data_IF_461531203376
#
_entry.id   IF_461531203376
#
_cell.length_a   1.000
_cell.length_b   1.000
_cell.length_c   1.000
_cell.angle_alpha   90.00
_cell.angle_beta   90.00
_cell.angle_gamma   90.00
#
_symmetry.space_group_name_H-M   'P 1'
#
loop_
_entity.id
_entity.type
_entity.pdbx_description
1 polymer ?
#
# COMPACT_ATOMS: atom_id res chain seq x y z
N UNK A 1 32.31 -31.47 51.37
CA UNK A 1 32.70 -32.36 50.58
C UNK A 1 32.38 -32.03 49.25
N UNK A 2 33.43 -31.62 48.68
CA UNK A 2 33.16 -30.92 47.11
C UNK A 2 32.83 -31.96 46.13
N UNK A 3 31.78 -31.76 45.42
CA UNK A 3 31.78 -32.62 44.28
C UNK A 3 31.01 -31.70 43.21
N UNK A 4 31.82 -30.52 41.97
CA UNK A 4 31.54 -30.45 41.07
C UNK A 4 30.04 -31.10 40.13
N UNK A 5 29.30 -30.26 39.45
CA UNK A 5 28.58 -30.68 38.07
C UNK A 5 28.49 -29.48 36.70
N UNK A 6 28.82 -30.64 35.90
CA UNK A 6 29.33 -29.49 34.98
C UNK A 6 28.74 -28.80 34.01
N UNK A 7 28.71 -27.54 33.53
CA UNK A 7 28.54 -27.28 32.35
C UNK A 7 28.36 -28.02 31.08
N UNK A 8 27.42 -29.14 31.44
CA UNK A 8 26.85 -29.55 29.86
C UNK A 8 25.69 -28.77 28.50
N UNK A 9 27.01 -28.19 27.93
CA UNK A 9 26.58 -28.09 26.66
C UNK A 9 25.62 -28.45 26.03
N UNK A 10 24.55 -28.32 25.64
CA UNK A 10 23.55 -28.84 24.71
C UNK A 10 23.68 -27.81 23.61
N UNK A 11 24.28 -28.05 22.54
CA UNK A 11 24.02 -29.19 21.00
C UNK A 11 22.95 -28.38 21.07
N UNK A 12 23.45 -27.83 19.46
CA UNK A 12 22.63 -27.80 18.53
C UNK A 12 21.65 -28.84 18.14
N UNK A 13 20.40 -28.10 18.33
CA UNK A 13 18.98 -28.59 18.41
C UNK A 13 18.70 -28.02 16.65
N UNK A 14 18.92 -28.97 15.53
CA UNK A 14 18.43 -29.00 14.02
C UNK A 14 17.16 -28.47 14.24
N UNK A 15 16.84 -27.38 13.87
CA UNK A 15 15.50 -27.00 13.86
C UNK A 15 14.81 -27.98 13.07
N UNK A 16 13.95 -28.62 13.11
CA UNK A 16 13.09 -29.43 12.07
C UNK A 16 12.15 -28.47 11.02
N UNK A 17 12.37 -28.98 9.66
CA UNK A 17 11.73 -27.56 8.77
C UNK A 17 9.94 -27.67 8.82
N UNK A 18 9.83 -26.29 9.64
CA UNK A 18 8.64 -26.31 9.96
C UNK A 18 7.53 -26.27 8.72
N UNK A 19 6.30 -26.99 8.58
CA UNK A 19 5.43 -27.18 7.17
C UNK A 19 5.17 -25.55 6.94
N UNK A 20 5.69 -25.54 5.77
CA UNK A 20 5.24 -24.04 5.58
C UNK A 20 3.93 -23.61 4.93
N UNK A 21 3.23 -23.02 6.23
CA UNK A 21 2.31 -22.27 5.90
C UNK A 21 2.32 -21.74 4.82
N UNK A 22 0.45 -22.08 4.27
CA UNK A 22 -0.22 -21.35 3.16
C UNK A 22 0.18 -19.56 2.99
N UNK A 23 1.22 -19.15 2.26
CA UNK A 23 1.55 -17.62 2.20
C UNK A 23 0.26 -16.61 2.51
N UNK A 24 -0.39 -16.48 3.55
CA UNK A 24 -1.23 -15.34 3.16
C UNK A 24 -0.91 -14.49 2.01
N UNK A 25 -1.85 -14.14 1.12
CA UNK A 25 -1.16 -13.36 0.67
C UNK A 25 -1.93 -12.05 0.96
N UNK A 26 -1.14 -11.17 1.33
CA UNK A 26 -1.35 -9.66 1.76
C UNK A 26 -3.16 -9.30 1.21
N UNK A 27 -4.00 -8.73 1.67
CA UNK A 27 -5.74 -7.76 0.55
C UNK A 27 -4.74 -7.27 0.00
N UNK A 28 -4.76 -7.04 -1.62
CA UNK A 28 -4.18 -6.08 -2.34
C UNK A 28 -5.25 -4.62 -2.12
N UNK A 29 -4.25 -3.82 -1.04
CA UNK A 29 -5.30 -2.78 -1.07
C UNK A 29 -5.35 -2.15 -2.53
N UNK A 30 -6.70 -1.14 -2.12
CA UNK A 30 -6.62 -0.41 -3.71
C UNK A 30 -5.72 0.86 -3.76
N UNK A 31 -5.14 0.62 -4.57
CA UNK A 31 -3.93 1.35 -5.02
C UNK A 31 -4.22 3.09 -5.73
N UNK A 32 -4.29 3.81 -4.57
CA UNK A 32 -4.45 5.46 -5.37
C UNK A 32 -4.11 5.53 -6.99
N UNK A 33 -4.90 6.23 -7.46
CA UNK A 33 -5.03 6.33 -9.31
C UNK A 33 -4.15 7.31 -9.46
N UNK A 34 -3.11 7.76 -10.35
CA UNK A 34 -2.88 9.52 -10.95
C UNK A 34 -3.52 9.29 -11.88
N UNK A 35 -4.81 10.43 -11.79
CA UNK A 35 -5.36 10.83 -12.93
C UNK A 35 -5.41 12.23 -13.45
N UNK A 36 -5.20 12.28 -14.64
CA UNK A 36 -4.40 13.42 -15.11
C UNK A 36 -5.86 14.27 -16.18
N UNK A 37 -5.96 15.47 -15.56
CA UNK A 37 -7.49 16.41 -16.09
C UNK A 37 -6.96 17.35 -16.83
N UNK A 38 -7.58 17.85 -17.84
CA UNK A 38 -7.78 19.41 -18.01
C UNK A 38 -8.95 19.88 -17.93
N UNK A 39 -8.52 21.45 -17.22
CA UNK A 39 -9.57 21.92 -17.08
C UNK A 39 -10.26 22.60 -18.31
N UNK A 40 -11.59 22.40 -18.08
CA UNK A 40 -12.80 22.98 -18.95
C UNK A 40 -13.03 24.84 -19.04
N UNK A 41 -12.40 25.37 -17.99
CA UNK A 41 -12.56 26.40 -17.69
C UNK A 41 -11.66 27.38 -18.43
N UNK A 42 -10.04 26.74 -18.43
CA UNK A 42 -8.87 27.87 -18.72
C UNK A 42 -8.21 26.61 -19.64
N UNK A 43 -8.26 25.48 -19.86
CA UNK A 43 -7.58 24.53 -20.74
C UNK A 43 -6.24 23.82 -19.51
N UNK A 44 -5.89 24.12 -18.49
CA UNK A 44 -4.88 23.70 -17.66
C UNK A 44 -4.75 22.50 -17.34
N UNK A 45 -3.85 21.60 -17.82
CA UNK A 45 -3.65 20.07 -17.17
C UNK A 45 -2.99 20.10 -16.02
N UNK A 46 -3.79 19.24 -15.56
CA UNK A 46 -3.14 18.90 -13.77
C UNK A 46 -3.47 17.13 -13.43
N UNK A 47 -2.89 17.19 -12.23
CA UNK A 47 -2.90 15.36 -12.36
C UNK A 47 -3.74 15.47 -10.42
N UNK A 48 -4.36 14.49 -10.57
CA UNK A 48 -4.71 14.17 -8.88
C UNK A 48 -4.78 13.01 -9.03
N UNK A 49 -4.54 12.32 -7.53
CA UNK A 49 -4.50 11.44 -6.70
C UNK A 49 -5.89 11.13 -6.15
N UNK A 50 -6.50 10.13 -7.05
CA UNK A 50 -7.66 9.35 -6.70
C UNK A 50 -8.08 8.10 -5.77
N UNK A 51 -7.99 8.10 -4.72
CA UNK A 51 -8.66 7.22 -3.72
C UNK A 51 -9.17 6.42 -4.48
N UNK A 52 -8.42 4.82 -4.86
CA UNK A 52 -9.09 3.76 -4.82
C UNK A 52 -10.82 3.52 -4.51
N UNK A 53 -11.32 2.89 -5.46
CA UNK A 53 -13.09 3.14 -5.45
C UNK A 53 -13.81 4.10 -5.64
N UNK A 54 -13.28 5.32 -5.30
CA UNK A 54 -14.19 6.60 -5.91
C UNK A 54 -13.98 6.50 -7.69
N UNK A 55 -15.17 7.36 -8.37
CA UNK A 55 -15.86 6.97 -9.89
C UNK A 55 -15.65 8.10 -9.98
N UNK A 56 -15.93 9.46 -8.93
CA UNK A 56 -16.03 10.76 -9.22
C UNK A 56 -15.48 11.34 -8.10
N UNK A 57 -14.80 12.34 -8.42
CA UNK A 57 -14.13 13.75 -7.39
C UNK A 57 -14.73 15.09 -7.46
N UNK A 58 -15.30 16.13 -6.80
CA UNK A 58 -15.01 17.15 -7.85
C UNK A 58 -13.69 17.93 -6.80
N UNK A 59 -12.96 18.91 -7.74
CA UNK A 59 -11.31 19.10 -7.59
C UNK A 59 -11.36 20.71 -7.97
N UNK A 60 -11.11 21.60 -7.10
CA UNK A 60 -10.36 22.65 -8.16
C UNK A 60 -9.63 23.48 -8.84
N UNK A 61 -9.92 23.63 -10.22
CA UNK A 61 -8.36 23.43 -10.73
C UNK A 61 -7.39 24.83 -10.28
N UNK A 62 -5.95 23.89 -10.39
CA UNK A 62 -5.43 25.03 -9.33
C UNK A 62 -5.28 26.07 -10.25
N UNK A 63 -5.27 26.27 -11.26
CA UNK A 63 -4.74 27.54 -12.42
C UNK A 63 -6.03 28.73 -11.95
N UNK A 64 -7.07 28.34 -11.72
CA UNK A 64 -8.18 29.36 -12.62
C UNK A 64 -9.30 29.32 -10.71
N UNK A 65 -9.36 28.11 -10.03
CA UNK A 65 -10.43 27.92 -9.19
C UNK A 65 -11.25 27.50 -9.56
N UNK A 66 -12.13 27.50 -11.00
CA UNK A 66 -12.99 26.28 -11.12
C UNK A 66 -12.85 25.18 -10.50
N UNK A 67 -14.04 24.74 -10.63
CA UNK A 67 -14.36 23.51 -10.07
C UNK A 67 -14.87 22.53 -11.17
N UNK A 68 -14.01 21.82 -11.08
CA UNK A 68 -13.86 20.43 -12.33
C UNK A 68 -14.16 19.36 -11.86
N UNK A 69 -14.90 18.35 -12.26
CA UNK A 69 -15.94 17.35 -12.22
C UNK A 69 -14.61 16.14 -13.00
N UNK A 70 -14.55 15.37 -12.41
CA UNK A 70 -13.58 14.22 -12.87
C UNK A 70 -14.21 12.77 -12.67
N UNK A 71 -14.57 11.76 -13.41
CA UNK A 71 -14.58 11.07 -13.68
C UNK A 71 -13.98 10.02 -14.11
N UNK A 72 -13.67 9.06 -13.68
CA UNK A 72 -12.89 7.67 -13.87
C UNK A 72 -13.88 6.22 -14.08
N UNK A 73 -13.50 6.07 -15.17
CA UNK A 73 -13.95 4.84 -16.35
C UNK A 73 -13.01 3.58 -15.56
N UNK A 74 -13.96 3.13 -14.65
CA UNK A 74 -13.54 2.05 -13.64
C UNK A 74 -13.40 0.84 -14.22
#
# INVERSE_FOLDING_TARGET
MPVSLPETTVNEQETPPEPASPAQVPPVLPTPQAVRHTCTSCGAVFEIDMPAGLRQALVACPACASDQTILVDG
#
